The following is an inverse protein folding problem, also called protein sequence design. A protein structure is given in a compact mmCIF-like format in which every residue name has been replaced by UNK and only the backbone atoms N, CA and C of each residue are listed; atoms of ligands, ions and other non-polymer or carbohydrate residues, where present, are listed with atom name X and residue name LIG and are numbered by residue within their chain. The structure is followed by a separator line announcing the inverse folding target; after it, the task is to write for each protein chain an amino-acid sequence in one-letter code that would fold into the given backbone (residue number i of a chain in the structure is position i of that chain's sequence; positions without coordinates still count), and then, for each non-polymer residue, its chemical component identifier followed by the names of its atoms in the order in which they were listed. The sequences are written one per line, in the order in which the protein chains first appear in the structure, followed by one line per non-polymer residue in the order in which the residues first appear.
data_IF_429750542280
#
_entry.id   IF_429750542280
#
_cell.length_a   1.000
_cell.length_b   1.000
_cell.length_c   1.000
_cell.angle_alpha   90.00
_cell.angle_beta   90.00
_cell.angle_gamma   90.00
#
_symmetry.space_group_name_H-M   'P 1'
#
loop_
_entity.id
_entity.type
_entity.pdbx_description
1 polymer ?
#
# COMPACT_ATOMS: atom_id res chain seq x y z
N UNK A 1 10.95 34.13 4.09
CA UNK A 1 11.32 33.54 5.77
C UNK A 1 10.38 31.62 5.43
N UNK A 2 11.03 30.56 5.51
CA UNK A 2 10.47 29.32 5.02
C UNK A 2 9.38 29.21 6.37
N UNK A 3 8.31 29.38 6.53
CA UNK A 3 7.07 29.30 6.93
C UNK A 3 6.95 27.46 7.42
N UNK A 4 7.44 26.84 8.32
CA UNK A 4 7.05 25.65 8.49
C UNK A 4 5.67 25.47 9.26
N UNK A 5 5.26 24.01 8.42
CA UNK A 5 4.44 23.34 8.71
C UNK A 5 4.01 22.49 9.74
N UNK A 6 3.18 22.63 10.61
CA UNK A 6 2.41 21.85 11.84
C UNK A 6 1.33 20.78 11.81
N UNK A 7 1.11 20.01 12.91
CA UNK A 7 0.15 18.89 12.61
C UNK A 7 -1.66 19.56 11.84
N UNK A 8 -1.49 20.62 12.65
CA UNK A 8 -2.89 21.24 12.44
C UNK A 8 -2.86 22.08 11.38
N UNK A 9 -2.13 23.04 10.61
CA UNK A 9 -2.03 22.75 9.16
C UNK A 9 -2.51 21.92 8.52
N UNK A 10 -2.40 20.55 8.66
CA UNK A 10 -2.81 19.00 7.69
C UNK A 10 -4.81 19.43 7.99
N UNK A 11 -5.40 20.08 8.86
CA UNK A 11 -6.82 19.64 8.21
C UNK A 11 -7.77 20.41 7.11
N UNK A 12 -7.38 21.55 7.11
CA UNK A 12 -7.96 22.01 6.03
C UNK A 12 -8.03 21.50 4.57
N UNK A 13 -6.37 20.68 4.01
CA UNK A 13 -6.51 19.69 2.47
C UNK A 13 -7.34 18.63 3.44
N UNK A 14 -7.11 17.78 4.14
CA UNK A 14 -7.54 16.95 4.71
C UNK A 14 -9.19 16.45 4.37
N UNK A 15 -9.75 17.62 4.88
CA UNK A 15 -11.11 17.94 4.65
C UNK A 15 -11.38 17.76 3.34
N UNK A 16 -10.91 18.82 2.71
CA UNK A 16 -11.09 19.12 1.54
C UNK A 16 -11.45 17.99 0.56
N UNK A 17 -10.25 16.90 0.56
CA UNK A 17 -10.42 15.58 0.06
C UNK A 17 -11.13 14.09 0.78
N UNK A 18 -11.34 14.31 1.93
CA UNK A 18 -11.71 13.37 2.83
C UNK A 18 -13.25 12.44 1.64
N UNK A 19 -14.01 13.55 1.18
CA UNK A 19 -15.51 13.00 0.70
C UNK A 19 -14.65 12.66 -0.92
N UNK A 20 -13.49 13.47 -1.34
CA UNK A 20 -13.28 12.84 -3.04
C UNK A 20 -13.46 11.29 -3.16
N UNK A 21 -13.81 11.19 -4.36
CA UNK A 21 -14.21 9.51 -4.88
C UNK A 21 -14.73 8.54 -4.50
N UNK A 22 -15.56 9.21 -2.89
CA UNK A 22 -16.74 8.45 -2.28
C UNK A 22 -17.79 8.16 -3.13
N UNK A 23 -17.85 8.51 -4.62
CA UNK A 23 -18.83 8.44 -5.31
C UNK A 23 -18.83 6.56 -6.01
N UNK A 24 -17.22 6.00 -5.89
CA UNK A 24 -17.18 4.66 -6.23
C UNK A 24 -17.12 3.43 -5.56
N UNK A 25 -16.67 4.43 -3.70
CA UNK A 25 -16.46 3.42 -2.50
C UNK A 25 -17.60 3.67 -1.78
N UNK A 26 -17.76 3.21 -0.14
CA UNK A 26 -19.05 3.52 0.38
C UNK A 26 -18.64 4.94 0.79
N UNK A 27 -19.90 5.73 1.32
CA UNK A 27 -19.69 7.00 1.67
C UNK A 27 -18.32 6.93 3.12
N UNK A 28 -17.09 7.65 3.66
CA UNK A 28 -16.87 7.52 4.81
C UNK A 28 -17.31 7.87 5.78
N UNK A 29 -17.29 7.57 6.90
CA UNK A 29 -17.51 8.41 7.80
C UNK A 29 -17.32 9.34 8.17
N UNK A 30 -17.85 10.22 9.28
CA UNK A 30 -17.81 11.76 9.74
C UNK A 30 -15.85 11.71 10.53
N UNK A 31 -15.04 12.49 9.88
CA UNK A 31 -14.16 13.03 10.61
C UNK A 31 -14.82 13.29 11.89
N UNK A 32 -14.17 13.13 12.83
CA UNK A 32 -13.79 13.80 14.04
C UNK A 32 -13.60 15.45 14.35
N UNK A 33 -14.10 15.99 15.47
CA UNK A 33 -14.11 17.13 15.61
C UNK A 33 -12.76 17.78 14.92
N UNK A 34 -12.75 19.21 14.62
CA UNK A 34 -11.22 20.22 14.74
C UNK A 34 -10.46 19.95 15.85
N UNK A 35 -10.32 19.73 16.80
CA UNK A 35 -10.03 19.67 18.12
C UNK A 35 -9.05 18.22 18.51
N UNK A 36 -10.39 17.48 18.35
CA UNK A 36 -9.60 15.93 18.52
C UNK A 36 -9.12 15.46 17.45
N UNK A 37 -9.34 15.61 15.84
CA UNK A 37 -8.35 15.47 15.08
C UNK A 37 -6.99 16.15 14.94
N UNK A 38 -6.91 17.46 15.46
CA UNK A 38 -5.60 17.97 15.57
C UNK A 38 -4.71 17.40 16.84
N UNK A 39 -5.83 17.24 18.08
CA UNK A 39 -5.45 16.39 19.08
C UNK A 39 -4.63 14.95 18.43
N UNK A 40 -5.42 13.99 18.17
CA UNK A 40 -4.56 12.82 17.42
C UNK A 40 -3.45 13.07 16.51
N UNK A 41 -3.41 14.23 15.93
CA UNK A 41 -2.12 14.43 15.09
C UNK A 41 -1.11 15.19 15.85
N UNK A 42 -1.34 15.80 17.00
CA UNK A 42 -0.02 16.72 17.93
C UNK A 42 0.26 14.93 18.72
N UNK A 43 -0.54 14.41 18.91
CA UNK A 43 0.09 12.83 19.91
C UNK A 43 0.91 11.89 18.48
N UNK A 44 0.52 11.88 17.81
CA UNK A 44 1.18 10.85 16.56
C UNK A 44 2.35 11.74 16.05
N UNK A 45 2.51 13.37 16.25
CA UNK A 45 3.83 13.64 15.74
C UNK A 45 4.66 13.82 16.38
N UNK A 46 4.24 13.90 18.05
CA UNK A 46 5.24 13.64 19.19
C UNK A 46 5.30 12.22 19.47
N UNK A 47 4.82 11.41 19.25
CA UNK A 47 5.40 10.14 18.99
C UNK A 47 5.92 9.73 18.35
N UNK A 48 6.23 10.33 16.91
CA UNK A 48 7.38 9.79 15.90
C UNK A 48 8.84 10.28 16.09
N UNK A 49 9.35 11.35 17.58
CA UNK A 49 10.07 11.52 18.25
C UNK A 49 10.60 10.54 19.48
N UNK A 50 9.71 9.38 19.70
CA UNK A 50 10.20 8.47 20.67
C UNK A 50 10.66 7.59 19.78
N UNK A 51 11.87 6.54 21.21
CA UNK A 51 12.51 5.41 20.65
C UNK A 51 12.20 4.57 22.00
N UNK A 52 11.97 3.61 21.76
CA UNK A 52 12.15 1.90 22.42
C UNK A 52 13.37 1.35 21.57
N UNK A 53 14.20 0.79 22.57
CA UNK A 53 15.76 0.29 22.83
C UNK A 53 16.10 0.87 21.32
N UNK A 54 16.64 1.80 21.36
CA UNK A 54 16.55 2.62 19.79
C UNK A 54 16.16 2.66 18.89
N UNK A 55 14.82 1.58 18.51
CA UNK A 55 14.26 1.85 17.76
C UNK A 55 12.85 3.08 17.36
N UNK A 56 13.49 3.59 16.28
CA UNK A 56 11.88 4.84 16.61
C UNK A 56 10.69 4.46 16.63
N UNK A 57 9.96 5.22 17.08
CA UNK A 57 8.86 4.45 16.86
C UNK A 57 7.92 4.65 15.25
N UNK A 58 7.50 4.17 14.90
CA UNK A 58 6.72 3.79 13.80
C UNK A 58 5.71 2.83 13.86
N UNK A 59 4.09 3.34 13.63
CA UNK A 59 3.21 2.66 13.92
C UNK A 59 2.32 3.27 12.70
N UNK A 60 1.23 3.08 12.85
CA UNK A 60 -0.40 3.14 12.10
C UNK A 60 -1.41 2.99 13.37
N UNK A 61 -1.95 4.08 13.57
CA UNK A 61 -3.41 4.37 14.06
C UNK A 61 -4.86 4.04 12.76
N UNK A 62 -5.44 4.00 13.41
CA UNK A 62 -7.21 3.92 12.75
C UNK A 62 -7.88 4.48 13.82
N UNK A 63 -8.77 5.54 13.34
CA UNK A 63 -9.74 6.10 14.51
C UNK A 63 -11.00 5.38 13.99
N UNK A 64 -11.48 4.75 14.87
CA UNK A 64 -12.94 4.41 14.97
C UNK A 64 -13.24 3.78 16.34
N UNK A 65 -14.50 3.77 16.41
CA UNK A 65 -15.29 3.39 17.16
C UNK A 65 -15.17 1.89 17.88
N UNK A 66 -14.92 1.31 19.46
CA UNK A 66 -14.92 -0.17 19.77
C UNK A 66 -16.17 -0.84 19.30
N UNK A 67 -17.39 0.18 18.89
CA UNK A 67 -18.29 -1.07 18.53
C UNK A 67 -18.63 -1.07 17.35
N UNK A 68 -17.80 -0.79 16.04
CA UNK A 68 -17.79 -1.17 15.18
C UNK A 68 -18.28 -2.23 14.71
N UNK A 69 -18.90 -2.77 13.94
CA UNK A 69 -19.44 -4.10 13.40
C UNK A 69 -18.36 -5.37 12.92
N UNK A 70 -18.21 -6.42 12.93
CA UNK A 70 -16.87 -7.50 12.53
C UNK A 70 -17.22 -7.66 10.87
N UNK A 71 -17.93 -7.33 10.11
CA UNK A 71 -17.55 -6.63 8.71
C UNK A 71 -16.91 -5.27 8.28
N UNK A 72 -16.56 -4.15 9.27
CA UNK A 72 -16.18 -3.32 9.60
C UNK A 72 -14.90 -3.11 10.09
N UNK A 73 -14.06 -4.06 10.65
CA UNK A 73 -13.00 -3.87 11.02
C UNK A 73 -12.44 -5.16 11.08
N UNK A 74 -11.30 -5.78 10.73
CA UNK A 74 -11.12 -6.85 10.42
C UNK A 74 -9.68 -7.31 11.66
N UNK A 75 -9.56 -8.62 12.29
CA UNK A 75 -9.22 -9.08 13.88
C UNK A 75 -8.79 -8.13 14.61
N UNK A 76 -10.02 -7.51 15.34
CA UNK A 76 -10.06 -6.68 16.29
C UNK A 76 -9.16 -7.40 18.02
N UNK A 77 -8.19 -7.51 18.06
CA UNK A 77 -7.91 -7.83 19.79
C UNK A 77 -7.88 -6.69 20.28
N UNK A 78 -8.48 -6.96 21.65
CA UNK A 78 -9.26 -5.43 22.41
C UNK A 78 -8.11 -5.75 23.50
N UNK A 79 -8.20 -4.20 24.30
CA UNK A 79 -7.23 -4.27 25.13
C UNK A 79 -8.01 -4.18 26.76
N UNK A 80 -7.83 -4.39 27.39
CA UNK A 80 -8.44 -4.35 28.28
C UNK A 80 -7.61 -3.58 29.70
N UNK A 81 -7.42 -2.89 30.86
CA UNK A 81 -8.67 -1.67 30.27
C UNK A 81 -7.68 -0.87 29.30
N UNK A 82 -8.06 0.12 27.88
CA UNK A 82 -8.02 0.76 27.10
C UNK A 82 -7.23 1.78 27.58
N UNK A 83 -5.85 1.85 26.92
CA UNK A 83 -4.90 2.66 27.39
C UNK A 83 -4.87 4.13 26.68
N UNK A 84 -4.65 5.37 27.23
CA UNK A 84 -4.68 6.78 26.66
C UNK A 84 -3.49 6.89 25.09
N UNK A 85 -4.42 7.46 24.48
CA UNK A 85 -3.51 7.70 23.20
C UNK A 85 -2.42 8.66 23.63
N UNK A 86 -1.27 8.33 23.98
CA UNK A 86 -0.40 9.59 24.54
C UNK A 86 1.11 9.04 23.46
N UNK A 87 1.98 9.48 23.24
CA UNK A 87 3.27 9.33 23.02
C UNK A 87 3.77 8.20 23.59
N UNK A 88 4.15 8.28 24.58
CA UNK A 88 4.58 7.28 26.04
C UNK A 88 3.77 5.85 25.84
N UNK A 89 2.34 5.95 25.83
CA UNK A 89 1.68 4.34 25.67
C UNK A 89 2.11 4.30 23.97
N UNK A 90 1.85 4.64 23.17
CA UNK A 90 2.34 4.66 21.56
C UNK A 90 3.80 3.75 21.33
N UNK A 91 4.37 4.55 22.11
CA UNK A 91 6.13 3.94 21.90
C UNK A 91 6.33 2.75 22.64
N UNK A 92 5.28 2.21 23.82
CA UNK A 92 5.27 0.50 24.30
C UNK A 92 4.60 -0.25 23.55
N UNK A 93 3.15 0.64 22.67
CA UNK A 93 2.52 -0.23 22.32
C UNK A 93 2.93 -0.98 20.24
N UNK A 94 3.40 0.14 19.98
CA UNK A 94 4.06 0.12 18.71
C UNK A 94 4.83 -0.96 18.55
N UNK A 95 5.67 -1.38 19.10
CA UNK A 95 6.30 -2.79 18.52
C UNK A 95 5.07 -4.17 18.46
N UNK A 96 4.72 -4.12 19.18
CA UNK A 96 3.49 -4.96 18.84
C UNK A 96 2.19 -4.66 17.42
N UNK A 97 2.44 -3.22 16.82
CA UNK A 97 1.67 -3.55 15.67
C UNK A 97 2.86 -3.06 14.56
N UNK A 98 3.10 -4.14 14.02
CA UNK A 98 3.69 -3.89 12.62
C UNK A 98 3.11 -3.18 11.81
N UNK A 99 3.89 -1.77 11.84
CA UNK A 99 3.23 -1.22 10.70
C UNK A 99 2.82 -0.84 9.54
N UNK A 100 3.49 -2.33 8.78
CA UNK A 100 2.83 -2.79 7.58
C UNK A 100 1.49 -3.55 8.01
N UNK A 101 0.77 -3.91 8.81
CA UNK A 101 0.30 -5.14 8.99
C UNK A 101 -0.71 -4.63 10.09
N UNK A 102 -0.20 -4.71 10.91
CA UNK A 102 -0.96 -4.33 12.37
C UNK A 102 -1.13 -2.30 12.84
N UNK A 103 -2.78 -2.20 12.91
CA UNK A 103 -2.55 -0.92 13.38
C UNK A 103 -3.32 -0.54 15.27
N UNK A 104 -2.87 0.08 15.35
CA UNK A 104 -3.55 1.11 16.74
C UNK A 104 -5.34 1.25 16.68
N UNK A 105 -6.02 0.71 17.47
CA UNK A 105 -7.16 0.78 17.15
C UNK A 105 -7.50 2.25 18.06
N UNK A 106 -7.92 3.34 17.87
CA UNK A 106 -7.93 4.42 18.39
C UNK A 106 -9.72 4.89 18.39
N UNK A 107 -10.38 5.12 19.59
CA UNK A 107 -11.46 6.00 19.69
C UNK A 107 -11.52 7.05 20.04
N UNK A 108 -11.86 7.85 18.94
CA UNK A 108 -12.15 9.36 19.55
C UNK A 108 -12.76 9.85 20.57
N UNK A 109 -14.47 9.11 20.71
CA UNK A 109 -15.37 9.24 21.34
C UNK A 109 -15.61 10.13 23.05
N UNK A 110 -14.61 10.10 23.55
CA UNK A 110 -14.31 10.54 25.31
C UNK A 110 -13.55 12.14 25.16
N UNK A 111 -13.29 12.32 26.22
CA UNK A 111 -12.59 13.67 26.25
C UNK A 111 -11.63 13.25 25.95
N UNK A 112 -10.37 12.48 26.28
CA UNK A 112 -9.29 12.18 25.10
C UNK A 112 -9.62 10.73 24.70
N UNK A 113 -8.09 10.42 23.22
CA UNK A 113 -8.72 9.47 22.67
C UNK A 113 -7.99 8.38 23.66
N UNK A 114 -8.80 7.32 23.53
CA UNK A 114 -8.25 5.89 23.93
C UNK A 114 -7.67 4.64 22.84
N UNK A 115 -6.60 4.45 23.44
CA UNK A 115 -6.14 3.04 22.33
C UNK A 115 -6.85 1.81 22.83
N UNK A 116 -8.06 1.04 22.16
CA UNK A 116 -8.85 0.36 22.91
C UNK A 116 -8.51 -1.30 22.16
N UNK A 117 -7.48 -0.99 21.54
CA UNK A 117 -7.24 -2.49 20.61
C UNK A 117 -5.91 -2.49 19.67
N UNK A 118 -6.14 -3.36 18.88
CA UNK A 118 -5.21 -3.86 17.77
C UNK A 118 -6.13 -4.06 16.63
N UNK A 119 -5.61 -3.69 14.84
CA UNK A 119 -6.44 -4.80 14.46
C UNK A 119 -6.18 -4.44 12.90
N UNK A 120 -6.07 -5.07 11.71
CA UNK A 120 -5.33 -5.30 10.61
C UNK A 120 -5.67 -4.30 9.41
N UNK A 121 -7.46 -4.05 9.80
CA UNK A 121 -7.40 -2.88 8.79
C UNK A 121 -9.26 -2.67 9.42
N UNK A 122 -9.71 -1.47 9.23
CA UNK A 122 -11.12 -0.60 9.08
C UNK A 122 -11.54 0.02 7.94
N UNK A 123 -12.78 -0.21 7.85
CA UNK A 123 -12.93 0.17 6.38
C UNK A 123 -12.83 2.06 6.28
N UNK A 124 -12.55 2.49 5.52
CA UNK A 124 -12.76 3.84 5.05
C UNK A 124 -12.32 4.85 6.00
N UNK A 125 -12.26 4.17 7.56
CA UNK A 125 -11.47 4.83 8.79
C UNK A 125 -10.37 5.58 8.36
N UNK A 126 -10.25 7.23 9.34
CA UNK A 126 -9.24 7.74 9.34
C UNK A 126 -7.79 6.71 9.96
N UNK A 127 -6.86 6.96 8.94
CA UNK A 127 -6.04 6.49 9.42
C UNK A 127 -5.07 7.36 9.17
N UNK A 128 -3.76 7.08 10.70
CA UNK A 128 -2.84 8.10 10.95
C UNK A 128 -1.66 7.13 11.13
N UNK A 129 -0.77 7.44 10.02
CA UNK A 129 0.63 6.69 9.56
C UNK A 129 1.92 7.42 10.28
N UNK A 130 2.66 7.14 11.19
CA UNK A 130 4.04 7.84 11.22
C UNK A 130 5.02 6.42 10.81
N UNK A 131 5.74 7.22 9.98
CA UNK A 131 6.73 6.33 8.90
C UNK A 131 8.29 6.41 9.69
N UNK A 132 8.45 7.91 10.51
CA UNK A 132 9.97 8.41 10.65
C UNK A 132 9.81 9.69 11.63
N UNK A 133 10.77 10.04 12.09
CA UNK A 133 10.84 11.45 13.29
C UNK A 133 10.05 12.66 12.28
N UNK A 134 9.04 13.13 12.87
CA UNK A 134 8.27 14.18 12.15
C UNK A 134 7.80 14.21 10.96
N UNK A 135 7.45 13.02 10.43
CA UNK A 135 6.85 12.63 8.95
C UNK A 135 5.50 11.45 9.33
N UNK A 136 4.34 12.17 8.89
CA UNK A 136 3.44 11.70 9.11
C UNK A 136 2.15 12.14 7.91
N UNK A 137 1.72 10.65 7.36
CA UNK A 137 0.21 10.77 6.37
C UNK A 137 -0.75 10.37 7.43
N UNK A 138 -1.71 10.95 6.60
CA UNK A 138 -3.35 10.78 6.77
C UNK A 138 -4.28 10.78 5.90
N UNK A 139 -4.67 9.55 6.07
CA UNK A 139 -5.86 8.92 4.93
C UNK A 139 -7.17 7.79 5.16
N UNK A 140 -7.13 7.15 4.49
CA UNK A 140 -8.12 6.17 4.38
C UNK A 140 -7.55 4.90 3.57
N UNK A 141 -7.84 3.72 3.95
CA UNK A 141 -8.06 2.62 3.51
C UNK A 141 -6.42 2.22 1.82
N UNK A 142 -5.22 2.56 3.20
CA UNK A 142 -4.02 2.69 2.34
C UNK A 142 -3.60 3.63 1.88
N UNK A 143 -4.61 4.56 1.33
CA UNK A 143 -4.21 5.92 0.67
C UNK A 143 -4.26 6.64 1.48
N UNK A 144 -3.09 7.59 1.39
CA UNK A 144 -2.54 9.18 1.83
C UNK A 144 -3.39 10.12 1.14
N UNK A 145 -4.11 10.75 1.93
CA UNK A 145 -4.68 11.99 1.38
C UNK A 145 -3.91 13.56 1.95
N UNK A 146 -3.46 13.27 3.02
CA UNK A 146 -2.10 14.72 2.98
C UNK A 146 -1.36 14.00 4.09
N UNK A 147 0.22 14.86 3.54
CA UNK A 147 1.12 13.92 4.10
C UNK A 147 1.71 15.15 5.18
N UNK A 148 2.42 15.06 6.24
CA UNK A 148 3.12 16.47 7.13
C UNK A 148 4.66 15.62 6.78
N UNK A 149 5.56 16.33 6.02
CA UNK A 149 7.38 15.88 6.35
C UNK A 149 7.89 17.45 5.99
N UNK A 150 9.16 17.15 6.53
CA UNK A 150 9.95 18.34 6.60
C UNK A 150 9.78 19.75 6.44
N UNK A 151 8.51 20.06 7.71
CA UNK A 151 7.64 21.00 7.88
C UNK A 151 7.32 21.63 6.67
N UNK A 152 6.84 20.59 5.19
CA UNK A 152 5.76 21.05 4.54
C UNK A 152 4.31 19.73 4.43
N UNK A 153 3.49 20.54 3.67
CA UNK A 153 2.67 19.63 3.53
C UNK A 153 2.53 19.39 2.34
N UNK A 154 1.94 17.83 2.08
CA UNK A 154 2.16 17.47 0.88
C UNK A 154 0.33 17.26 0.61
N UNK A 155 -0.39 17.32 -0.80
CA UNK A 155 -1.72 16.71 -1.10
C UNK A 155 -1.47 15.32 -1.99
N UNK A 156 -2.23 14.88 -1.66
CA UNK A 156 -2.91 13.12 -2.75
C UNK A 156 -2.29 14.17 -4.31
N UNK A 157 -1.72 13.97 -5.18
CA UNK A 157 -1.78 13.77 -6.60
C UNK A 157 -0.47 15.11 -7.01
N UNK A 158 0.05 15.62 -5.58
CA UNK A 158 1.31 16.08 -5.90
C UNK A 158 2.36 15.43 -5.83
N UNK A 159 2.10 13.89 -4.55
CA UNK A 159 3.04 12.93 -5.00
C UNK A 159 2.00 11.67 -5.23
N UNK A 160 1.99 11.30 -6.64
CA UNK A 160 1.43 10.02 -7.01
C UNK A 160 2.39 8.75 -6.20
N UNK A 161 1.92 8.63 -5.30
CA UNK A 161 3.08 7.84 -4.55
C UNK A 161 3.03 6.68 -5.24
N UNK A 162 3.63 5.28 -4.75
CA UNK A 162 3.99 4.22 -5.01
C UNK A 162 2.94 3.11 -4.85
N UNK A 163 2.24 3.45 -3.48
CA UNK A 163 0.94 3.11 -3.31
C UNK A 163 -0.42 3.27 -4.81
N UNK A 164 -0.37 4.80 -5.18
CA UNK A 164 -1.60 4.98 -6.22
C UNK A 164 -0.80 3.96 -7.30
N UNK A 165 0.24 3.90 -7.41
CA UNK A 165 0.77 3.39 -9.08
C UNK A 165 0.54 1.57 -8.75
N UNK A 166 0.79 1.03 -7.33
CA UNK A 166 0.00 -0.62 -6.91
C UNK A 166 -1.24 -0.14 -7.42
N UNK A 167 -2.20 0.57 -6.59
CA UNK A 167 -3.82 0.34 -7.01
C UNK A 167 -3.84 0.22 -8.40
N UNK A 168 -3.58 1.31 -9.01
CA UNK A 168 -3.54 1.75 -10.34
C UNK A 168 -3.29 0.46 -11.32
N UNK A 169 -1.99 -0.24 -11.17
CA UNK A 169 -0.95 -1.38 -11.47
C UNK A 169 -2.13 -2.31 -11.80
N UNK A 170 -3.38 -2.53 -10.63
CA UNK A 170 -3.72 -3.97 -10.60
C UNK A 170 -4.94 -3.74 -10.30
N UNK A 171 -5.54 -2.21 -10.92
CA UNK A 171 -6.96 -2.00 -11.39
C UNK A 171 -8.13 -3.09 -12.13
N UNK A 172 -7.40 -3.40 -13.15
CA UNK A 172 -8.24 -4.67 -13.80
C UNK A 172 -8.37 -5.92 -13.22
N UNK A 173 -7.59 -5.95 -12.55
CA UNK A 173 -7.14 -7.39 -12.12
C UNK A 173 -8.29 -7.19 -11.02
N UNK A 174 -7.95 -6.13 -9.79
CA UNK A 174 -8.99 -5.77 -8.95
C UNK A 174 -10.74 -6.24 -9.57
N UNK A 175 -11.24 -5.07 -10.61
CA UNK A 175 -12.43 -5.74 -11.28
C UNK A 175 -12.79 -6.73 -11.38
N UNK A 176 -11.87 -7.64 -12.13
CA UNK A 176 -12.26 -9.28 -12.67
C UNK A 176 -12.38 -9.65 -11.53
N UNK A 177 -11.32 -9.50 -9.87
CA UNK A 177 -11.37 -10.51 -8.89
C UNK A 177 -12.75 -10.45 -8.36
N UNK A 178 -13.68 -8.99 -8.51
CA UNK A 178 -14.89 -8.81 -7.57
C UNK A 178 -16.04 -8.66 -8.67
N UNK A 179 -15.86 -9.00 -10.06
CA UNK A 179 -16.75 -9.44 -10.92
C UNK A 179 -17.66 -10.81 -10.27
N UNK A 180 -18.94 -10.32 -10.30
CA UNK A 180 -20.17 -11.27 -9.86
C UNK A 180 -20.19 -11.38 -8.65
N UNK A 181 -19.66 -10.44 -7.30
CA UNK A 181 -19.78 -10.48 -6.34
C UNK A 181 -20.05 -9.62 -5.19
N UNK A 182 -21.23 -9.51 -4.72
CA UNK A 182 -22.79 -8.09 -4.14
C UNK A 182 -21.60 -8.12 -3.27
N UNK A 183 -20.58 -6.91 -2.79
CA UNK A 183 -20.45 -6.30 -1.60
C UNK A 183 -20.87 -5.21 -1.73
N UNK A 184 -21.74 -4.69 -0.22
CA UNK A 184 -22.75 -3.84 0.02
C UNK A 184 -21.57 -2.38 0.67
N UNK A 185 -20.22 -2.79 0.81
CA UNK A 185 -18.99 -2.05 1.13
C UNK A 185 -18.50 -2.56 2.82
N UNK A 186 -17.64 -1.94 3.53
CA UNK A 186 -17.06 -2.88 4.58
C UNK A 186 -15.69 -2.90 4.53
N UNK A 187 -14.64 -3.31 5.03
CA UNK A 187 -12.96 -3.17 5.69
C UNK A 187 -12.27 -3.79 4.55
N UNK A 188 -13.01 -4.45 3.65
CA UNK A 188 -12.41 -5.50 2.64
C UNK A 188 -13.31 -4.51 1.04
N UNK A 189 -12.82 -3.28 1.09
CA UNK A 189 -12.71 -2.97 -0.52
C UNK A 189 -12.09 -3.81 -1.18
N UNK A 190 -12.29 -3.84 -2.54
CA UNK A 190 -11.65 -4.30 -4.01
C UNK A 190 -10.63 -3.52 -3.87
N UNK A 191 -10.98 -2.18 -3.91
CA UNK A 191 -9.63 -1.39 -4.05
C UNK A 191 -8.44 -1.48 -3.37
N UNK A 192 -8.52 -1.61 -2.05
CA UNK A 192 -7.35 -1.87 -0.76
C UNK A 192 -7.14 -3.36 -0.87
N UNK A 193 -7.99 -4.54 -0.60
CA UNK A 193 -7.18 -5.55 -0.18
C UNK A 193 -6.56 -6.45 -1.32
N UNK A 194 -7.06 -6.02 -2.97
CA UNK A 194 -5.94 -6.58 -3.71
C UNK A 194 -4.87 -6.31 -4.04
N UNK A 195 -4.96 -5.02 -3.99
CA UNK A 195 -3.52 -4.43 -4.34
C UNK A 195 -2.55 -4.63 -3.02
N UNK A 196 -3.40 -4.74 -1.88
CA UNK A 196 -2.37 -4.43 -0.43
C UNK A 196 -1.29 -5.63 -0.35
N UNK A 197 -1.29 -6.86 -0.97
CA UNK A 197 -0.90 -8.37 -1.56
C UNK A 197 0.63 -7.68 -2.63
N UNK A 198 0.43 -6.61 -2.78
CA UNK A 198 1.48 -6.29 -3.91
C UNK A 198 2.40 -5.63 -2.87
N UNK A 199 1.68 -4.47 -2.45
CA UNK A 199 2.40 -3.80 -1.74
C UNK A 199 3.26 -4.57 -0.42
N UNK A 200 2.62 -5.27 0.30
CA UNK A 200 3.02 -6.44 1.13
C UNK A 200 4.44 -7.04 0.82
N UNK A 201 4.58 -7.60 -0.82
CA UNK A 201 5.50 -8.35 -1.61
C UNK A 201 6.49 -7.28 -1.17
N UNK A 202 6.46 -5.66 -2.09
CA UNK A 202 7.27 -5.02 -1.63
C UNK A 202 7.64 -4.54 -0.53
N UNK A 203 7.26 -4.31 0.38
CA UNK A 203 7.28 -4.30 1.42
C UNK A 203 8.15 -5.16 2.12
N UNK A 204 8.21 -6.45 1.92
CA UNK A 204 9.04 -7.44 2.61
C UNK A 204 10.30 -7.46 1.43
N UNK A 205 10.26 -7.22 0.57
CA UNK A 205 11.60 -7.31 -0.16
C UNK A 205 12.69 -6.31 0.39
N UNK A 206 11.95 -4.94 0.40
CA UNK A 206 12.66 -3.97 1.41
C UNK A 206 13.16 -4.01 2.55
N UNK A 207 12.21 -4.94 3.59
CA UNK A 207 12.69 -5.48 4.41
C UNK A 207 14.06 -6.71 4.75
N UNK A 208 13.96 -6.98 3.75
CA UNK A 208 14.87 -8.36 3.29
C UNK A 208 16.33 -7.59 3.17
N UNK A 209 16.76 -6.35 2.46
CA UNK A 209 17.73 -5.56 2.50
C UNK A 209 18.61 -5.85 1.38
N UNK A 210 18.19 -6.72 0.67
CA UNK A 210 19.06 -7.10 -0.68
C UNK A 210 18.43 -6.38 -1.96
N UNK A 211 17.38 -5.53 -2.05
CA UNK A 211 17.36 -4.83 -3.29
C UNK A 211 16.21 -6.02 -3.60
N UNK A 212 15.59 -5.61 -5.07
CA UNK A 212 14.91 -5.83 -5.60
C UNK A 212 14.16 -5.82 -6.55
N UNK A 213 13.60 -6.10 -8.01
CA UNK A 213 12.94 -5.75 -9.16
C UNK A 213 11.51 -6.81 -9.58
N UNK A 214 10.46 -5.75 -9.28
CA UNK A 214 9.11 -6.41 -9.39
C UNK A 214 8.63 -5.87 -10.82
N UNK A 215 8.73 -6.86 -11.80
CA UNK A 215 8.55 -6.14 -13.32
C UNK A 215 6.53 -7.01 -13.19
N UNK A 216 5.59 -6.30 -13.30
CA UNK A 216 4.43 -6.80 -13.73
C UNK A 216 3.61 -6.29 -15.18
N UNK A 217 2.88 -7.53 -15.68
CA UNK A 217 2.34 -7.60 -16.92
C UNK A 217 0.60 -7.91 -16.70
N UNK A 218 0.11 -7.48 -17.69
CA UNK A 218 -1.14 -7.83 -17.88
C UNK A 218 -1.75 -9.03 -18.49
N UNK A 219 -2.33 -10.07 -17.28
CA UNK A 219 -2.73 -11.47 -17.20
C UNK A 219 -3.55 -11.81 -19.01
N UNK A 220 -4.15 -10.87 -19.22
CA UNK A 220 -4.64 -11.00 -20.29
C UNK A 220 -3.63 -11.31 -21.48
N UNK A 221 -2.49 -10.22 -21.39
CA UNK A 221 -0.91 -10.66 -22.00
C UNK A 221 0.03 -11.35 -21.75
N UNK A 222 -0.48 -12.09 -20.84
CA UNK A 222 0.47 -13.46 -20.14
C UNK A 222 1.34 -14.36 -21.99
N UNK A 223 0.76 -14.30 -22.62
CA UNK A 223 0.99 -15.15 -23.82
C UNK A 223 1.55 -14.33 -24.86
N UNK A 224 1.65 -13.26 -25.18
CA UNK A 224 1.64 -12.04 -25.96
C UNK A 224 3.23 -11.89 -25.95
N UNK A 225 3.83 -12.16 -27.26
CA UNK A 225 5.09 -11.45 -27.76
C UNK A 225 5.55 -10.46 -27.30
N UNK A 226 4.50 -9.04 -27.31
CA UNK A 226 4.79 -8.15 -27.39
C UNK A 226 5.95 -7.40 -26.40
N UNK A 227 5.57 -8.11 -25.14
CA UNK A 227 6.48 -8.02 -23.81
C UNK A 227 7.76 -9.38 -23.63
N UNK A 228 7.26 -10.47 -24.08
CA UNK A 228 7.90 -11.86 -23.85
C UNK A 228 9.43 -11.91 -24.91
N UNK A 229 9.85 -11.04 -26.16
CA UNK A 229 10.60 -10.94 -26.76
C UNK A 229 11.55 -9.87 -26.42
N UNK A 230 11.41 -8.46 -25.04
CA UNK A 230 11.71 -7.57 -24.24
C UNK A 230 12.61 -8.06 -23.52
N UNK A 231 12.04 -9.46 -23.00
CA UNK A 231 13.15 -10.20 -21.58
C UNK A 231 13.79 -11.51 -21.86
N UNK A 232 14.60 -11.96 -20.85
CA UNK A 232 14.90 -12.90 -20.97
C UNK A 232 14.42 -13.79 -19.62
N UNK A 233 14.14 -14.82 -19.35
CA UNK A 233 13.62 -15.16 -18.50
C UNK A 233 14.70 -16.24 -18.06
N UNK A 234 15.25 -16.42 -17.15
CA UNK A 234 16.04 -17.25 -16.82
C UNK A 234 15.57 -18.52 -16.11
N UNK A 235 14.49 -18.49 -15.03
CA UNK A 235 13.97 -19.56 -14.45
C UNK A 235 12.50 -19.36 -14.61
N UNK A 236 11.79 -19.80 -16.01
CA UNK A 236 10.91 -19.93 -16.23
C UNK A 236 9.19 -20.40 -14.88
N UNK A 237 8.34 -20.04 -14.63
CA UNK A 237 7.64 -20.43 -13.95
C UNK A 237 6.19 -20.92 -14.47
N UNK A 238 5.26 -21.32 -14.11
CA UNK A 238 4.02 -21.22 -14.27
C UNK A 238 3.24 -21.78 -13.32
N UNK A 239 2.50 -20.42 -12.84
CA UNK A 239 1.66 -20.51 -11.22
C UNK A 239 1.22 -20.04 -11.38
N UNK A 240 -0.61 -20.01 -11.43
CA UNK A 240 -1.33 -19.32 -11.24
C UNK A 240 -2.39 -19.61 -9.90
N UNK A 241 -1.35 -20.18 -9.08
CA UNK A 241 -2.28 -20.69 -7.77
C UNK A 241 -2.98 -19.88 -7.08
N UNK A 242 -2.77 -18.44 -7.02
CA UNK A 242 -3.09 -17.86 -6.25
C UNK A 242 -4.39 -16.89 -6.87
N UNK A 243 -4.52 -16.78 -7.76
CA UNK A 243 -5.96 -16.24 -8.40
C UNK A 243 -7.27 -16.59 -8.25
N UNK A 244 -7.25 -18.59 -8.70
CA UNK A 244 -8.13 -19.07 -7.86
C UNK A 244 -8.77 -19.07 -6.40
N UNK A 245 -7.99 -18.99 -5.81
CA UNK A 245 -7.75 -18.76 -4.50
C UNK A 245 -8.41 -17.67 -3.64
N UNK A 246 -8.11 -16.23 -4.62
CA UNK A 246 -8.56 -14.97 -4.24
C UNK A 246 -9.22 -15.39 -4.91
N UNK A 247 -10.15 -15.16 -5.91
CA UNK A 247 -11.50 -15.68 -6.48
C UNK A 247 -12.37 -15.95 -5.32
N UNK A 248 -11.77 -17.56 -4.43
CA UNK A 248 -12.62 -18.17 -4.02
C UNK A 248 -12.92 -17.33 -2.80
N UNK A 249 -11.88 -16.43 -2.28
CA UNK A 249 -11.54 -15.71 -0.59
C UNK A 249 -13.00 -14.96 -0.97
N UNK A 250 -12.99 -13.95 -2.04
CA UNK A 250 -14.12 -13.26 -2.15
C UNK A 250 -14.95 -13.36 -2.22
N UNK A 251 -16.00 -14.29 -2.07
CA UNK A 251 -16.98 -14.97 -2.50
C UNK A 251 -17.78 -15.19 -0.86
N UNK A 252 -16.77 -15.12 0.20
CA UNK A 252 -17.07 -14.86 1.64
C UNK A 252 -17.72 -13.62 1.84
N UNK A 253 -17.20 -12.02 1.23
CA UNK A 253 -17.59 -11.19 1.14
C UNK A 253 -19.44 -10.65 0.28
N UNK A 254 -19.73 -11.51 -0.22
CA UNK A 254 -20.79 -12.03 -1.23
C UNK A 254 -22.16 -11.94 -0.32
N UNK A 255 -23.13 -10.76 0.73
CA UNK A 255 -24.14 -11.03 1.58
C UNK A 255 -25.39 -12.12 0.96
N UNK A 256 -25.03 -12.24 -0.36
CA UNK A 256 -26.20 -13.77 -0.88
C UNK A 256 -25.59 -14.88 -0.92
N UNK A 257 -24.27 -15.14 -0.38
CA UNK A 257 -23.45 -16.43 -0.72
C UNK A 257 -23.85 -17.16 0.44
N UNK A 258 -24.62 -18.60 0.31
CA UNK A 258 -24.66 -19.51 1.47
C UNK A 258 -23.11 -20.09 2.19
N UNK A 259 -23.23 -20.02 3.44
CA UNK A 259 -22.30 -20.22 4.04
C UNK A 259 -21.08 -19.25 4.24
N UNK A 260 -21.06 -17.85 4.34
CA UNK A 260 -20.26 -16.92 4.63
C UNK A 260 -19.30 -17.28 5.44
N UNK A 261 -18.51 -16.77 5.60
CA UNK A 261 -17.58 -16.96 6.79
C UNK A 261 -17.36 -18.67 6.98
N UNK A 262 -17.48 -19.65 6.05
CA UNK A 262 -17.20 -20.96 6.39
C UNK A 262 -15.60 -21.06 6.03
N UNK A 263 -14.97 -22.02 6.76
CA UNK A 263 -13.36 -22.71 6.84
C UNK A 263 -12.80 -22.60 5.60
N UNK A 264 -14.17 -23.03 4.77
CA UNK A 264 -13.29 -23.35 3.20
C UNK A 264 -12.79 -21.92 2.94
N UNK A 265 -13.18 -20.63 3.28
CA UNK A 265 -13.04 -19.49 2.10
C UNK A 265 -11.90 -18.76 3.17
N UNK A 266 -11.64 -18.84 4.42
CA UNK A 266 -11.11 -18.60 5.34
C UNK A 266 -9.39 -19.67 4.37
N UNK A 267 -9.80 -20.92 4.46
CA UNK A 267 -8.72 -21.54 4.00
C UNK A 267 -7.90 -20.80 3.29
N UNK A 268 -9.13 -20.69 1.86
CA UNK A 268 -8.61 -20.07 0.21
C UNK A 268 -7.50 -18.95 0.74
N UNK A 269 -8.00 -18.28 1.48
CA UNK A 269 -6.72 -16.71 2.04
C UNK A 269 -6.20 -16.66 2.46
N UNK A 270 -6.15 -17.86 3.51
CA UNK A 270 -4.92 -18.39 4.06
C UNK A 270 -3.83 -18.76 2.85
N UNK A 271 -4.60 -19.91 1.98
CA UNK A 271 -3.45 -20.00 1.00
C UNK A 271 -3.32 -19.71 0.01
N UNK A 272 -4.08 -18.41 -0.45
CA UNK A 272 -3.26 -17.42 -0.92
C UNK A 272 -2.29 -16.43 -0.26
N UNK A 273 -2.71 -16.07 0.38
CA UNK A 273 -1.74 -15.00 1.47
C UNK A 273 -0.13 -16.23 1.85
N UNK A 274 -0.07 -17.57 2.00
CA UNK A 274 1.14 -18.07 2.38
C UNK A 274 1.91 -18.31 0.88
N UNK A 275 1.15 -18.37 -0.33
CA UNK A 275 1.75 -18.62 -1.65
C UNK A 275 2.43 -17.00 -2.05
N UNK A 276 2.02 -16.13 -2.12
CA UNK A 276 2.32 -14.66 -2.03
C UNK A 276 3.56 -14.22 -1.38
N UNK A 277 4.02 -14.69 0.22
CA UNK A 277 4.64 -14.76 1.18
C UNK A 277 6.13 -15.05 0.59
N UNK A 278 5.80 -15.92 0.04
CA UNK A 278 6.98 -16.88 -1.11
C UNK A 278 7.72 -15.85 -2.03
N UNK A 279 7.11 -14.76 -3.00
CA UNK A 279 7.41 -14.06 -3.86
C UNK A 279 9.12 -13.32 -3.25
N UNK A 280 8.75 -12.92 -2.49
CA UNK A 280 9.97 -11.78 -1.72
C UNK A 280 10.90 -12.33 -2.12
N UNK A 281 11.29 -13.89 -1.83
CA UNK A 281 12.55 -14.72 -1.38
C UNK A 281 12.87 -14.94 -3.08
N UNK A 282 11.82 -15.12 -3.98
CA UNK A 282 12.59 -15.29 -5.85
C UNK A 282 13.32 -13.75 -6.14
N UNK A 283 13.13 -12.84 -5.56
CA UNK A 283 14.00 -11.63 -5.61
C UNK A 283 15.82 -11.44 -5.15
N UNK A 284 15.68 -12.31 -4.16
CA UNK A 284 17.25 -12.30 -3.79
C UNK A 284 18.19 -13.04 -4.74
N UNK A 285 17.82 -13.85 -6.01
CA UNK A 285 17.89 -13.90 -7.16
C UNK A 285 18.61 -12.28 -8.10
N UNK A 286 19.77 -13.20 -8.72
CA UNK A 286 19.90 -11.60 -9.84
C UNK A 286 19.12 -11.38 -11.09
N UNK A 287 18.61 -10.18 -10.99
CA UNK A 287 17.27 -10.07 -12.13
C UNK A 287 16.14 -9.53 -11.29
N UNK A 288 15.03 -9.75 -12.17
CA UNK A 288 13.72 -9.13 -11.67
C UNK A 288 13.33 -10.62 -11.66
N UNK A 289 11.77 -10.54 -10.47
CA UNK A 289 10.75 -11.60 -10.43
C UNK A 289 9.65 -10.57 -11.59
N UNK A 290 8.92 -11.42 -11.95
CA UNK A 290 7.55 -10.86 -13.53
C UNK A 290 6.54 -12.05 -13.18
N UNK A 291 5.89 -11.52 -12.67
CA UNK A 291 4.23 -11.67 -12.32
C UNK A 291 3.45 -10.85 -13.10
N UNK A 292 1.80 -11.30 -13.31
CA UNK A 292 1.01 -10.67 -13.79
C UNK A 292 0.51 -10.03 -12.77
N UNK A 293 -0.49 -9.14 -13.34
CA UNK A 293 -1.46 -8.04 -12.70
C UNK A 293 -2.42 -9.35 -11.36
N UNK A 294 -2.73 -10.65 -12.18
CA UNK A 294 -3.39 -12.00 -11.53
C UNK A 294 -2.14 -12.76 -10.29
N UNK A 295 -1.02 -11.77 -10.37
CA UNK A 295 -0.06 -12.54 -9.32
C UNK A 295 0.22 -13.84 -10.22
N UNK A 296 0.22 -14.23 -11.07
CA UNK A 296 0.49 -15.23 -11.94
C UNK A 296 2.03 -15.33 -12.02
N UNK A 297 2.98 -16.27 -11.34
CA UNK A 297 4.13 -16.00 -11.85
C UNK A 297 5.19 -16.64 -12.98
N UNK A 298 5.40 -15.84 -13.79
CA UNK A 298 6.07 -15.77 -14.84
C UNK A 298 7.48 -16.64 -14.75
N UNK A 299 8.31 -15.94 -13.73
CA UNK A 299 9.52 -16.40 -13.89
C UNK A 299 10.55 -15.27 -12.80
N UNK A 300 11.52 -16.15 -12.80
CA UNK A 300 12.70 -14.80 -12.13
C UNK A 300 13.70 -14.91 -12.24
N UNK A 301 14.66 -13.75 -11.61
CA UNK A 301 16.16 -13.82 -13.09
C UNK A 301 15.69 -13.40 -13.90
N UNK A 302 14.46 -12.12 -14.21
CA UNK A 302 14.73 -11.73 -15.58
C UNK A 302 15.27 -11.25 -15.71
N UNK A 303 16.26 -11.03 -17.07
CA UNK A 303 16.85 -9.52 -17.46
C UNK A 303 15.70 -8.95 -18.88
N UNK A 304 16.04 -7.51 -18.65
CA UNK A 304 15.33 -6.74 -19.63
C UNK A 304 16.21 -6.44 -20.60
N UNK A 305 16.36 -6.93 -21.93
CA UNK A 305 16.70 -6.96 -23.49
C UNK A 305 16.47 -5.70 -24.30
N UNK A 306 15.73 -5.02 -23.89
CA UNK A 306 14.65 -4.13 -24.47
C UNK A 306 15.69 -2.77 -24.66
N UNK A 307 16.10 -2.27 -26.20
CA UNK A 307 16.93 -1.09 -26.10
C UNK A 307 15.93 -0.16 -26.13
N UNK A 308 16.49 1.59 -25.92
CA UNK A 308 15.39 1.98 -26.11
C UNK A 308 16.91 3.52 -26.10
N UNK A 309 16.24 4.61 -27.00
CA UNK A 309 16.85 5.82 -26.73
C UNK A 309 16.55 6.44 -25.62
N UNK A 310 16.12 6.17 -24.60
CA UNK A 310 15.46 7.06 -23.66
C UNK A 310 16.65 7.32 -22.68
N UNK A 311 16.96 8.82 -22.53
CA UNK A 311 17.97 9.81 -21.82
C UNK A 311 17.26 10.51 -20.91
N UNK A 312 16.02 10.72 -20.96
CA UNK A 312 15.18 11.38 -19.53
C UNK A 312 14.27 10.44 -18.95
N UNK A 313 14.04 10.95 -17.59
CA UNK A 313 12.40 9.94 -17.34
C UNK A 313 12.13 11.47 -16.43
N UNK A 314 10.41 11.55 -15.88
CA UNK A 314 9.97 12.50 -15.88
C UNK A 314 9.14 12.23 -14.45
N UNK A 315 9.39 12.97 -13.64
CA UNK A 315 8.54 12.85 -11.85
C UNK A 315 7.65 13.13 -12.17
N UNK A 316 6.27 12.62 -10.86
CA UNK A 316 4.97 13.37 -11.16
C UNK A 316 4.43 14.75 -11.64
N UNK A 317 5.19 15.67 -10.82
CA UNK A 317 5.50 16.80 -10.50
C UNK A 317 5.35 17.53 -12.12
N UNK A 318 6.32 16.86 -12.83
CA UNK A 318 6.60 17.21 -14.02
C UNK A 318 8.32 17.52 -14.98
N UNK A 319 8.60 17.30 -13.38
CA UNK A 319 10.41 17.75 -13.48
C UNK A 319 11.11 16.48 -14.16
N UNK A 320 12.01 16.91 -15.38
CA UNK A 320 12.93 15.54 -16.25
C UNK A 320 14.50 15.46 -14.92
N UNK A 321 14.25 14.62 -15.35
CA UNK A 321 16.08 13.67 -14.94
C UNK A 321 16.92 12.93 -15.79
N UNK A 322 17.98 12.60 -15.57
CA UNK A 322 18.62 11.95 -16.72
C UNK A 322 18.78 10.41 -15.97
N UNK A 323 18.11 9.55 -16.93
CA UNK A 323 18.35 7.99 -16.65
C UNK A 323 19.52 7.09 -16.23
N UNK A 324 21.19 8.62 -16.28
CA UNK A 324 22.13 7.98 -15.85
C UNK A 324 22.37 8.51 -14.43
N UNK A 325 21.05 9.03 -13.96
CA UNK A 325 21.72 9.54 -12.33
C UNK A 325 20.96 8.46 -11.58
N UNK A 326 20.62 7.13 -12.10
CA UNK A 326 19.91 5.80 -11.22
C UNK A 326 21.39 4.41 -12.15
N UNK A 327 20.50 3.67 -10.77
CA UNK A 327 21.74 2.29 -11.22
C UNK A 327 20.82 1.17 -11.80
N UNK A 328 21.66 0.06 -12.02
CA UNK A 328 21.06 -0.29 -13.21
C UNK A 328 19.83 -1.04 -12.79
N UNK A 329 19.52 -1.12 -11.95
CA UNK A 329 17.75 -1.81 -11.58
C UNK A 329 17.10 -1.06 -12.12
N UNK A 330 16.83 0.56 -11.77
CA UNK A 330 16.29 1.32 -12.12
C UNK A 330 16.38 1.77 -13.82
N UNK A 331 17.45 1.66 -14.59
CA UNK A 331 17.70 1.69 -15.57
C UNK A 331 17.19 0.87 -16.48
N UNK A 332 16.71 -0.53 -15.79
CA UNK A 332 16.27 -1.24 -16.59
C UNK A 332 15.13 -1.71 -16.86
N UNK A 333 14.31 -0.74 -15.50
CA UNK A 333 12.83 -0.92 -15.12
C UNK A 333 12.46 0.23 -16.34
N UNK A 334 13.29 1.25 -16.59
CA UNK A 334 12.83 2.24 -17.77
C UNK A 334 12.84 1.91 -18.70
N UNK A 335 13.52 0.90 -19.05
CA UNK A 335 13.81 0.55 -20.50
C UNK A 335 12.65 -0.76 -20.89
N UNK A 336 12.61 -1.36 -19.84
CA UNK A 336 11.36 -2.04 -19.80
C UNK A 336 9.93 -1.21 -20.27
N UNK A 337 9.69 -0.16 -19.26
CA UNK A 337 8.50 0.28 -19.27
C UNK A 337 8.36 1.01 -20.53
N UNK A 338 9.51 1.59 -21.49
CA UNK A 338 9.31 2.64 -22.40
C UNK A 338 9.18 1.79 -23.40
N UNK A 339 9.55 0.63 -23.50
CA UNK A 339 9.13 -0.61 -24.54
C UNK A 339 8.13 -1.06 -24.56
N UNK A 340 7.84 -1.38 -23.41
CA UNK A 340 5.78 -1.82 -23.18
C UNK A 340 5.62 -0.87 -22.22
N UNK A 341 4.82 0.17 -22.95
CA UNK A 341 4.03 0.86 -22.26
C UNK A 341 2.82 0.46 -21.04
N UNK A 342 2.19 -0.57 -21.06
CA UNK A 342 1.56 -0.95 -20.34
C UNK A 342 1.79 -2.11 -19.31
N UNK A 343 3.23 -2.40 -19.04
CA UNK A 343 4.26 -2.43 -17.87
C UNK A 343 5.08 -1.97 -17.03
N UNK A 344 4.18 -2.24 -16.05
CA UNK A 344 4.37 -1.76 -14.60
C UNK A 344 5.96 -2.04 -14.12
N UNK A 345 6.99 -1.21 -13.41
CA UNK A 345 8.21 -1.88 -12.87
C UNK A 345 8.29 -1.56 -11.19
N UNK A 346 8.80 -2.12 -10.39
CA UNK A 346 8.56 -1.76 -8.69
C UNK A 346 10.28 -1.96 -8.15
N UNK A 347 11.39 -0.89 -8.14
CA UNK A 347 12.54 -1.02 -8.02
C UNK A 347 12.31 -0.97 -6.32
N UNK A 348 12.58 -1.77 -5.34
CA UNK A 348 13.20 -1.68 -4.04
C UNK A 348 14.58 -1.36 -3.68
N UNK A 349 15.11 -0.36 -3.39
CA UNK A 349 16.24 0.05 -3.07
C UNK A 349 16.93 -0.57 -2.14
N UNK A 350 18.05 -0.77 -2.01
CA UNK A 350 19.20 -1.59 -0.79
C UNK A 350 18.94 -0.61 0.51
N UNK A 351 18.79 0.89 -0.41
CA UNK A 351 18.51 2.14 0.83
C UNK A 351 17.00 2.39 1.70
N UNK A 352 16.14 1.24 1.31
CA UNK A 352 14.96 1.05 2.00
C UNK A 352 14.04 1.66 1.25
N UNK A 353 14.07 2.24 -0.17
CA UNK A 353 12.68 3.04 -0.97
C UNK A 353 12.40 2.04 -1.82
N UNK A 354 11.79 2.33 -2.23
CA UNK A 354 10.50 1.36 -2.84
C UNK A 354 9.96 2.52 -4.12
N UNK A 355 10.29 2.31 -5.50
CA UNK A 355 10.16 2.92 -6.47
C UNK A 355 9.13 2.54 -7.81
N UNK A 356 8.24 3.22 -8.39
CA UNK A 356 7.43 2.85 -9.29
C UNK A 356 7.73 3.62 -10.35
N UNK A 357 8.08 2.23 -11.28
CA UNK A 357 8.17 2.96 -13.01
C UNK A 357 7.04 2.74 -13.82
N UNK A 358 6.54 3.81 -14.78
CA UNK A 358 5.32 3.76 -15.82
C UNK A 358 5.80 4.37 -16.99
N UNK A 359 4.10 3.70 -17.87
CA UNK A 359 4.81 5.03 -19.05
C UNK A 359 3.51 5.96 -18.89
N UNK A 360 3.35 6.49 -18.46
CA UNK A 360 2.37 7.63 -19.64
C UNK A 360 2.18 8.49 -20.35
N UNK A 361 1.17 8.21 -20.87
CA UNK A 361 0.89 8.74 -22.73
C UNK A 361 2.46 9.32 -23.12
N UNK A 362 3.49 7.97 -23.13
CA UNK A 362 4.28 8.04 -24.18
C UNK A 362 5.81 8.49 -23.28
N UNK A 363 5.40 9.17 -21.66
CA UNK A 363 6.40 9.11 -21.08
C UNK A 363 7.09 8.38 -19.67
N UNK A 364 8.45 7.85 -19.88
CA UNK A 364 8.63 7.39 -18.45
C UNK A 364 8.64 8.11 -17.31
N UNK A 365 7.54 8.17 -16.62
CA UNK A 365 7.35 8.24 -15.40
C UNK A 365 7.75 7.48 -13.74
N UNK A 366 8.98 8.05 -12.71
CA UNK A 366 9.11 7.57 -11.95
C UNK A 366 8.54 8.11 -10.98
N UNK A 367 7.80 7.24 -9.64
CA UNK A 367 7.14 7.81 -8.30
C UNK A 367 7.94 6.63 -7.13
N UNK A 368 8.45 8.12 -6.65
CA UNK A 368 9.22 7.89 -5.71
C UNK A 368 9.17 7.99 -4.15
#
# INVERSE_FOLDING_TARGET
MTSFKYPRDMLAPLKARWYEWARQESEPPALPSDDKLALLLEVAYHASYTADERRGTQFRAVVCSPDLRESEIDHPLRIDPPRGFTPHEIMRLAPAADAAKVMLAVDPGGDEPLIWGLCNGADMQLTVSVMAPGKLSVGRNMRSLVALEDGRIFEEGERLGVFQSVVEALSEATDALWDGVNWRGGSWSPQVNYPAHLHDILSTIRKLGHGGTVLVVPDRECKSLSWRQLLKIKYQCQDDSVWPLLRKSVFQFDEDSPGRGAMEFQYAEDKARRLLERLPGLTAVDGALLITDRYRVLGFGVEVLAQTELETIFLPDGASRSVEAYGTRHRSAFRFCAAYPRGVAFVCSQDGSIKCVRNRDGKVTLYE
#
